data_IF_582628874077
#
_entry.id   IF_582628874077
#
_cell.length_a   1.000
_cell.length_b   1.000
_cell.length_c   1.000
_cell.angle_alpha   90.00
_cell.angle_beta   90.00
_cell.angle_gamma   90.00
#
_symmetry.space_group_name_H-M   'P 1'
#
loop_
_entity.id
_entity.type
_entity.pdbx_description
1 polymer ?
#
# COMPACT_ATOMS: atom_id res chain seq x y z
N UNK A 1 -53.31 -29.07 -2.34
CA UNK A 1 -52.06 -29.18 -2.24
C UNK A 1 -50.93 -28.34 -3.36
N UNK A 2 -51.83 -27.33 -4.54
CA UNK A 2 -50.92 -26.87 -5.53
C UNK A 2 -50.66 -25.42 -4.95
N UNK A 3 -51.37 -24.96 -3.37
CA UNK A 3 -50.82 -23.60 -3.03
C UNK A 3 -49.62 -23.56 -2.38
N UNK A 4 -49.30 -24.72 -1.52
CA UNK A 4 -48.12 -25.02 -0.83
C UNK A 4 -46.91 -24.80 -1.46
N UNK A 5 -46.72 -25.13 -3.49
CA UNK A 5 -45.54 -25.32 -4.14
C UNK A 5 -45.32 -24.43 -4.92
N UNK A 6 -46.02 -23.32 -4.63
CA UNK A 6 -45.95 -21.86 -5.40
C UNK A 6 -46.00 -21.06 -4.10
N UNK A 7 -45.60 -20.72 -3.22
CA UNK A 7 -45.68 -20.70 -1.97
C UNK A 7 -43.84 -20.17 -1.21
N UNK A 8 -43.41 -21.68 -1.49
CA UNK A 8 -42.01 -21.65 -1.00
C UNK A 8 -41.01 -20.76 -2.33
N UNK A 9 -41.24 -20.76 -3.59
CA UNK A 9 -40.46 -20.03 -4.68
C UNK A 9 -40.72 -18.80 -4.38
N UNK A 10 -41.84 -18.22 -4.56
CA UNK A 10 -42.29 -16.68 -4.13
C UNK A 10 -41.61 -16.31 -3.08
N UNK A 11 -41.92 -16.83 -1.80
CA UNK A 11 -41.12 -16.43 -0.57
C UNK A 11 -39.73 -16.54 -0.98
N UNK A 12 -38.86 -17.26 -1.64
CA UNK A 12 -37.24 -16.71 -1.91
C UNK A 12 -37.18 -16.25 -2.68
N UNK A 13 -37.42 -15.79 -3.48
CA UNK A 13 -37.69 -14.66 -4.62
C UNK A 13 -37.78 -13.02 -3.98
N UNK A 14 -38.85 -13.15 -2.91
CA UNK A 14 -39.12 -12.21 -2.49
C UNK A 14 -37.71 -11.89 -1.31
N UNK A 15 -37.23 -12.63 -1.04
CA UNK A 15 -36.11 -12.53 0.15
C UNK A 15 -34.69 -12.58 -0.78
N UNK A 16 -34.68 -12.98 -1.92
CA UNK A 16 -33.66 -12.38 -2.62
C UNK A 16 -33.61 -11.11 -3.13
N UNK A 17 -35.02 -10.72 -3.44
CA UNK A 17 -35.35 -9.32 -3.63
C UNK A 17 -34.91 -8.14 -2.76
N UNK A 18 -35.13 -8.54 -1.19
CA UNK A 18 -35.00 -7.86 0.13
C UNK A 18 -33.45 -7.75 0.07
N UNK A 19 -32.76 -8.97 -0.15
CA UNK A 19 -31.21 -8.98 0.17
C UNK A 19 -30.13 -7.94 -0.81
N UNK A 20 -30.97 -7.87 -1.92
CA UNK A 20 -30.43 -7.38 -2.98
C UNK A 20 -30.59 -5.91 -3.04
N UNK A 21 -31.59 -5.37 -2.29
CA UNK A 21 -32.17 -4.13 -2.14
C UNK A 21 -31.40 -3.24 -1.17
N UNK A 22 -31.36 -4.25 0.37
CA UNK A 22 -30.23 -3.65 1.02
C UNK A 22 -28.87 -3.57 1.00
N UNK A 23 -28.29 -4.32 -0.14
CA UNK A 23 -27.08 -4.20 -0.64
C UNK A 23 -26.87 -3.23 -1.66
N UNK A 24 -27.86 -3.00 -2.02
CA UNK A 24 -28.06 -1.41 -3.06
C UNK A 24 -28.41 0.04 -2.17
N UNK A 25 -28.56 -0.18 -1.26
CA UNK A 25 -28.97 0.92 -0.22
C UNK A 25 -27.70 1.23 0.92
N UNK A 26 -26.67 -0.43 0.93
CA UNK A 26 -25.50 -0.22 1.82
C UNK A 26 -24.41 -0.30 0.51
N UNK A 27 -24.72 0.45 -0.52
CA UNK A 27 -23.91 0.37 -1.48
C UNK A 27 -23.27 1.40 -1.07
N UNK A 28 -22.37 1.42 -0.67
CA UNK A 28 -20.65 2.16 -0.25
C UNK A 28 -20.62 3.22 -1.83
N UNK A 29 -21.33 4.49 -1.53
CA UNK A 29 -20.47 5.31 -2.04
C UNK A 29 -19.21 5.11 -1.82
N UNK A 30 -18.25 4.80 -2.71
CA UNK A 30 -16.54 5.09 -2.33
C UNK A 30 -16.07 6.10 -1.78
N UNK A 31 -16.26 5.63 -0.35
CA UNK A 31 -16.26 6.98 1.07
C UNK A 31 -15.11 7.66 0.10
N UNK A 32 -14.31 7.23 -0.29
CA UNK A 32 -12.89 8.25 -1.47
C UNK A 32 -13.05 7.69 -2.49
N UNK A 33 -13.32 9.31 -3.08
CA UNK A 33 -14.20 10.13 -4.37
C UNK A 33 -12.24 10.33 -5.22
N UNK A 34 -11.80 9.82 -6.32
CA UNK A 34 -10.95 9.73 -7.20
C UNK A 34 -10.57 11.05 -7.53
N UNK A 35 -11.34 12.32 -7.28
CA UNK A 35 -11.10 13.49 -7.72
C UNK A 35 -11.93 14.45 -6.54
N UNK A 36 -10.71 15.49 -6.57
CA UNK A 36 -10.95 16.49 -5.47
C UNK A 36 -11.91 17.89 -6.29
N UNK A 37 -12.32 18.45 -5.37
CA UNK A 37 -13.01 19.39 -6.13
C UNK A 37 -12.65 21.08 -6.32
N UNK A 38 -11.31 20.98 -6.04
CA UNK A 38 -10.28 22.23 -6.08
C UNK A 38 -9.00 21.24 -6.69
N UNK A 39 -7.88 22.34 -7.29
CA UNK A 39 -6.90 21.71 -7.59
C UNK A 39 -6.27 21.59 -6.67
N UNK A 40 -5.45 20.70 -6.65
CA UNK A 40 -4.48 20.33 -5.20
C UNK A 40 -3.08 20.61 -5.93
N UNK A 41 -2.55 21.48 -5.36
CA UNK A 41 -0.75 22.05 -5.54
C UNK A 41 0.48 20.31 -6.41
N UNK A 42 1.11 21.16 -7.06
CA UNK A 42 1.86 20.18 -8.10
C UNK A 42 3.10 18.59 -6.65
N UNK A 43 2.98 18.10 -7.15
CA UNK A 43 3.75 16.71 -6.50
C UNK A 43 2.62 16.17 -5.40
N UNK A 44 2.43 16.16 -4.32
CA UNK A 44 2.61 15.37 -2.97
C UNK A 44 1.67 16.58 -2.26
N UNK A 45 -0.16 16.31 -2.40
CA UNK A 45 -0.36 17.10 -1.36
C UNK A 45 -0.64 16.59 0.07
N UNK A 46 -0.62 17.45 1.06
CA UNK A 46 -1.03 17.01 2.31
C UNK A 46 -2.28 17.28 3.35
N UNK A 47 -3.26 16.27 3.01
CA UNK A 47 -4.65 16.39 3.37
C UNK A 47 -4.71 16.98 4.68
N UNK A 48 -3.68 16.60 5.47
CA UNK A 48 -4.29 17.24 6.70
C UNK A 48 -4.05 19.04 7.29
N UNK A 49 -3.50 19.12 6.32
CA UNK A 49 -3.41 20.68 5.83
C UNK A 49 -5.10 21.52 5.74
N UNK A 50 -6.25 20.59 5.44
CA UNK A 50 -7.29 21.47 5.45
C UNK A 50 -8.53 20.12 5.60
N UNK A 51 -8.03 19.31 6.16
CA UNK A 51 -8.74 18.11 6.74
C UNK A 51 -8.52 17.39 7.99
N UNK A 52 -9.33 18.18 9.12
CA UNK A 52 -8.80 17.96 10.46
C UNK A 52 -9.70 16.58 10.72
N UNK A 53 -10.97 15.93 10.14
CA UNK A 53 -11.71 14.86 10.54
C UNK A 53 -11.42 13.36 9.65
N UNK A 54 -12.19 12.95 10.19
CA UNK A 54 -11.98 10.80 9.68
C UNK A 54 -11.81 11.03 8.07
N UNK A 55 -10.95 9.92 7.39
CA UNK A 55 -11.30 9.62 5.94
C UNK A 55 -12.68 8.86 6.10
N UNK A 56 -13.98 9.86 4.88
CA UNK A 56 -14.98 9.07 5.21
C UNK A 56 -14.84 7.63 4.92
N UNK A 57 -15.53 6.56 5.20
CA UNK A 57 -15.89 5.34 4.79
C UNK A 57 -14.50 4.64 5.37
N UNK A 58 -13.66 5.14 6.47
CA UNK A 58 -12.59 4.49 7.27
C UNK A 58 -12.37 5.08 8.45
N UNK A 59 -12.53 4.37 9.53
CA UNK A 59 -11.80 4.94 10.68
C UNK A 59 -10.84 5.42 11.37
N UNK A 60 -9.73 6.49 9.93
CA UNK A 60 -8.75 7.68 10.01
C UNK A 60 -8.67 8.17 9.69
N UNK A 61 -7.77 8.96 11.15
CA UNK A 61 -7.70 10.65 10.05
C UNK A 61 -7.28 10.58 8.91
N UNK A 62 -7.69 12.44 8.08
CA UNK A 62 -6.58 12.07 7.04
C UNK A 62 -4.95 12.30 7.13
N UNK A 63 -4.54 12.59 8.50
CA UNK A 63 -3.12 12.50 8.53
C UNK A 63 -2.30 11.43 8.91
N UNK A 64 -3.06 10.14 9.31
CA UNK A 64 -2.59 8.61 9.08
C UNK A 64 -2.09 8.71 7.20
N UNK A 65 -2.15 9.36 6.57
CA UNK A 65 -1.79 9.11 5.47
C UNK A 65 -1.09 10.07 4.78
N UNK A 66 -0.92 11.39 5.41
CA UNK A 66 0.76 11.79 5.41
C UNK A 66 1.65 11.57 4.90
N UNK A 67 2.36 11.51 3.78
CA UNK A 67 2.91 10.85 3.59
C UNK A 67 5.03 11.61 4.29
N UNK A 68 4.61 11.85 5.37
CA UNK A 68 6.02 11.74 6.27
C UNK A 68 6.66 10.39 6.52
N UNK A 69 8.02 10.98 6.42
CA UNK A 69 9.19 9.84 6.90
C UNK A 69 8.57 8.00 7.84
N UNK A 70 7.52 8.80 8.80
CA UNK A 70 6.99 8.21 9.44
C UNK A 70 6.54 6.51 8.69
N UNK A 71 5.43 7.21 8.17
CA UNK A 71 4.11 6.78 6.93
C UNK A 71 5.24 6.14 5.98
N UNK A 72 6.40 6.59 5.44
CA UNK A 72 7.24 5.78 4.46
C UNK A 72 7.90 4.62 5.26
N UNK A 73 8.41 4.40 5.98
CA UNK A 73 8.91 3.35 7.03
C UNK A 73 8.17 2.72 7.46
N UNK A 74 6.42 2.94 7.65
CA UNK A 74 5.72 1.94 8.12
C UNK A 74 4.48 1.88 7.11
N UNK A 75 4.61 2.26 5.93
CA UNK A 75 3.38 2.29 4.76
C UNK A 75 3.19 0.66 4.67
N UNK A 76 3.77 -0.47 4.80
CA UNK A 76 3.05 -1.72 4.89
C UNK A 76 2.23 -2.17 5.44
N UNK A 77 1.64 -1.71 6.69
CA UNK A 77 1.25 -1.62 7.65
C UNK A 77 -0.36 -0.52 7.07
N UNK A 78 -0.61 0.26 6.13
CA UNK A 78 -1.44 0.98 5.99
C UNK A 78 -1.88 0.13 4.41
N UNK A 79 -0.74 -0.04 3.79
CA UNK A 79 -1.10 -1.08 2.72
C UNK A 79 -1.43 -2.44 2.34
N UNK A 80 -1.38 -2.93 3.57
CA UNK A 80 -1.88 -4.26 3.70
C UNK A 80 -3.25 -4.13 4.20
N UNK A 81 -3.63 -3.20 4.43
CA UNK A 81 -5.27 -2.97 5.26
C UNK A 81 -6.29 -1.86 4.47
N UNK A 82 -5.19 -0.93 3.62
CA UNK A 82 -6.26 0.22 3.43
C UNK A 82 -5.77 0.28 1.65
N UNK A 83 -5.47 -0.77 0.53
CA UNK A 83 -4.70 -1.16 -0.54
C UNK A 83 -5.61 0.55 -1.43
N UNK A 84 -6.70 -0.16 -1.64
CA UNK A 84 -7.69 1.05 -2.06
C UNK A 84 -7.55 2.44 -1.83
N UNK A 85 -7.22 3.03 -0.54
CA UNK A 85 -7.29 4.10 -0.64
C UNK A 85 -5.98 4.26 -0.80
N UNK A 86 -5.15 4.28 -1.45
CA UNK A 86 -3.55 4.27 -2.26
C UNK A 86 -4.02 4.21 -3.68
N UNK A 87 -4.85 3.98 -4.09
CA UNK A 87 -5.45 3.64 -5.73
C UNK A 87 -6.40 5.14 -5.68
N UNK A 88 -6.40 5.87 -4.93
CA UNK A 88 -6.81 6.81 -5.66
C UNK A 88 -6.03 7.90 -6.28
N UNK A 89 -4.63 8.06 -5.62
CA UNK A 89 -4.13 8.77 -6.18
C UNK A 89 -2.44 7.92 -6.99
N UNK A 90 -2.23 6.62 -6.67
CA UNK A 90 -1.17 5.80 -7.03
C UNK A 90 -2.13 4.76 -8.05
N UNK A 91 -1.18 4.24 -9.35
CA UNK A 91 -1.60 3.53 -10.17
C UNK A 91 -0.71 2.08 -9.40
N UNK A 92 -1.82 0.78 -9.94
CA UNK A 92 -0.95 -0.33 -9.25
C UNK A 92 0.51 -0.49 -9.48
N UNK A 93 0.70 0.15 -10.98
CA UNK A 93 2.46 -0.23 -11.04
C UNK A 93 3.13 0.24 -10.07
N UNK A 94 2.76 1.35 -9.51
CA UNK A 94 3.51 1.89 -8.27
C UNK A 94 3.99 0.89 -6.63
N UNK A 95 2.87 0.10 -6.92
CA UNK A 95 3.17 -0.89 -5.66
C UNK A 95 4.12 -2.41 -6.53
N UNK A 96 3.84 -2.28 -7.62
CA UNK A 96 4.83 -3.14 -8.04
C UNK A 96 5.85 -2.85 -7.85
N UNK A 97 6.66 -1.57 -8.35
CA UNK A 97 8.38 -1.17 -8.26
C UNK A 97 9.08 -1.67 -7.36
N UNK A 98 8.23 -2.16 -6.21
CA UNK A 98 9.12 -2.61 -4.67
C UNK A 98 8.49 -3.88 -4.53
N UNK A 99 7.24 -4.33 -5.08
CA UNK A 99 6.36 -5.60 -4.34
C UNK A 99 6.87 -6.62 -5.49
N UNK A 100 6.87 -6.56 -6.90
CA UNK A 100 6.86 -7.25 -7.39
C UNK A 100 8.32 -8.21 -7.72
N UNK A 101 8.63 -9.30 -7.54
CA UNK A 101 9.11 -10.21 -7.08
C UNK A 101 10.26 -10.27 -8.84
N UNK A 102 9.75 -9.85 -9.56
CA UNK A 102 10.37 -10.44 -11.09
C UNK A 102 10.38 -8.68 -11.63
N UNK A 103 10.75 -7.83 -11.45
CA UNK A 103 11.07 -6.31 -12.28
C UNK A 103 12.31 -6.80 -12.85
N UNK A 104 12.48 -6.57 -14.55
CA UNK A 104 13.62 -6.38 -15.08
C UNK A 104 14.42 -5.49 -14.64
N UNK A 105 14.19 -4.55 -13.91
CA UNK A 105 15.10 -3.99 -12.92
C UNK A 105 15.10 -3.85 -11.58
N UNK A 106 15.82 -3.81 -10.88
CA UNK A 106 15.65 -4.51 -9.19
C UNK A 106 15.78 -2.95 -8.74
N UNK A 107 14.54 -2.24 -7.63
CA UNK A 107 14.41 -0.85 -7.69
C UNK A 107 15.57 -0.28 -6.86
N UNK A 108 16.66 -0.91 -6.19
CA UNK A 108 17.69 -0.15 -5.66
C UNK A 108 18.53 0.29 -6.93
N UNK A 109 18.67 -0.17 -8.38
CA UNK A 109 19.45 0.55 -9.59
C UNK A 109 18.19 1.67 -9.89
N UNK A 110 17.39 1.19 -10.30
CA UNK A 110 16.03 2.23 -10.72
C UNK A 110 15.86 3.37 -9.92
N UNK A 111 16.16 3.25 -8.79
CA UNK A 111 15.99 4.53 -7.65
C UNK A 111 17.15 4.44 -7.37
N UNK A 112 18.15 3.89 -7.27
CA UNK A 112 19.36 4.42 -6.93
C UNK A 112 20.11 5.84 -6.33
N UNK A 113 19.67 6.61 -6.83
CA UNK A 113 20.41 8.14 -6.68
C UNK A 113 18.99 9.18 -5.88
N UNK A 114 18.08 8.07 -5.38
CA UNK A 114 16.81 9.20 -4.53
C UNK A 114 17.23 8.89 -3.44
N UNK A 115 17.55 10.58 -2.59
CA UNK A 115 17.69 10.23 -1.20
C UNK A 115 16.64 10.02 -0.45
N UNK A 116 15.43 10.15 -0.60
CA UNK A 116 14.35 9.53 0.14
C UNK A 116 14.15 8.44 0.36
N UNK A 117 14.96 7.40 -0.55
CA UNK A 117 14.56 5.93 -0.07
C UNK A 117 16.04 5.01 0.02
N UNK A 118 15.48 4.91 1.24
CA UNK A 118 17.14 3.88 2.24
C UNK A 118 16.98 2.67 1.38
N UNK A 119 17.39 2.56 0.28
CA UNK A 119 18.02 1.21 -0.52
C UNK A 119 19.55 1.00 0.06
N UNK A 120 19.40 -0.60 0.31
CA UNK A 120 21.03 -0.95 0.79
C UNK A 120 21.64 -0.88 -0.69
N UNK A 121 21.52 -1.03 -1.63
CA UNK A 121 21.71 -1.36 -3.19
C UNK A 121 21.67 0.10 -4.08
N UNK A 122 21.86 0.63 -3.26
CA UNK A 122 21.78 2.20 -4.39
C UNK A 122 23.16 2.14 -5.09
N UNK A 123 23.48 3.36 -5.85
CA UNK A 123 24.53 3.43 -6.68
C UNK A 123 26.04 3.70 -6.38
N UNK A 124 26.11 4.12 -5.13
CA UNK A 124 27.12 4.30 -4.03
C UNK A 124 27.36 3.20 -2.92
N UNK A 125 26.24 1.99 -2.98
CA UNK A 125 26.66 1.17 -2.07
C UNK A 125 28.32 0.88 -2.02
N UNK A 126 28.85 0.84 -2.82
CA UNK A 126 30.27 0.15 -2.45
C UNK A 126 31.45 1.48 -1.83
N UNK A 127 30.85 2.66 -1.76
CA UNK A 127 31.49 3.92 -0.71
C UNK A 127 30.57 3.51 1.14
N UNK A 128 29.06 3.31 0.99
CA UNK A 128 28.81 3.43 2.12
C UNK A 128 28.20 1.89 3.02
N UNK A 129 28.53 0.85 2.08
CA UNK A 129 28.72 -0.45 2.45
C UNK A 129 29.57 -0.40 4.25
N UNK A 130 30.89 -0.19 3.89
CA UNK A 130 31.30 -0.25 5.33
C UNK A 130 30.63 0.45 6.20
N UNK A 131 29.83 2.03 6.10
CA UNK A 131 29.13 2.68 7.28
C UNK A 131 28.01 1.57 7.88
N UNK A 132 27.10 1.18 6.50
CA UNK A 132 25.87 0.67 6.82
C UNK A 132 26.13 -1.24 7.19
N UNK A 133 26.84 -1.70 6.92
CA UNK A 133 27.16 -2.98 7.52
C UNK A 133 27.86 -2.69 8.91
N UNK A 134 28.27 -2.07 9.18
CA UNK A 134 28.89 -1.22 10.70
C UNK A 134 27.64 -1.04 11.56
N UNK A 135 26.79 -0.47 11.03
CA UNK A 135 25.33 0.18 11.57
C UNK A 135 24.89 -1.09 11.85
N UNK A 136 24.10 -1.82 10.85
CA UNK A 136 23.44 -2.57 11.24
C UNK A 136 24.02 -3.87 10.06
N UNK A 137 24.37 -4.72 10.08
CA UNK A 137 24.58 -5.72 9.31
C UNK A 137 22.93 -6.69 9.31
N UNK A 138 22.19 -6.58 9.73
CA UNK A 138 20.99 -7.41 9.70
C UNK A 138 19.89 -7.00 9.04
N UNK A 139 20.27 -5.44 8.32
CA UNK A 139 19.29 -5.48 7.39
C UNK A 139 19.66 -6.04 6.16
N UNK A 140 21.06 -6.65 5.61
CA UNK A 140 21.14 -7.62 4.68
C UNK A 140 20.49 -8.57 4.40
N UNK A 141 20.38 -9.46 6.00
CA UNK A 141 20.07 -10.63 5.81
C UNK A 141 18.40 -11.10 5.78
N UNK A 142 17.92 -9.97 5.91
CA UNK A 142 16.08 -9.57 5.35
C UNK A 142 15.68 -10.17 4.08
N UNK A 143 16.78 -10.06 3.08
CA UNK A 143 16.30 -10.31 1.88
C UNK A 143 17.35 -11.22 1.26
N UNK A 144 18.67 -11.21 1.87
CA UNK A 144 19.71 -12.18 1.57
C UNK A 144 20.10 -13.39 2.16
N UNK A 145 19.16 -13.97 3.51
CA UNK A 145 18.78 -15.13 4.34
C UNK A 145 20.16 -14.83 5.33
N UNK A 146 20.48 -15.36 6.18
CA UNK A 146 21.82 -15.94 6.79
C UNK A 146 22.72 -16.14 6.82
N UNK A 147 22.65 -17.25 5.21
CA UNK A 147 23.26 -18.29 4.42
C UNK A 147 24.25 -17.25 3.77
N UNK A 148 23.20 -16.06 3.33
CA UNK A 148 24.76 -15.57 2.08
C UNK A 148 25.71 -14.65 3.03
N UNK A 149 26.35 -15.38 4.00
CA UNK A 149 27.61 -15.15 4.74
C UNK A 149 28.45 -15.59 3.58
N UNK A 150 28.61 -16.33 2.60
CA UNK A 150 28.91 -16.89 1.99
C UNK A 150 29.84 -15.50 0.61
N UNK A 151 29.06 -14.33 0.45
CA UNK A 151 29.11 -13.06 -0.19
C UNK A 151 29.88 -12.39 0.35
N UNK A 152 29.55 -12.19 1.77
CA UNK A 152 30.11 -11.13 2.58
C UNK A 152 31.42 -11.65 3.03
N UNK A 153 32.19 -12.95 3.18
CA UNK A 153 33.16 -13.25 3.14
C UNK A 153 34.43 -13.24 2.01
N UNK A 154 33.59 -13.10 1.01
CA UNK A 154 34.73 -12.66 -0.32
C UNK A 154 35.43 -11.70 0.06
N UNK A 155 34.91 -10.63 0.97
CA UNK A 155 35.54 -9.58 0.94
C UNK A 155 36.08 -9.31 2.54
N UNK A 156 35.59 -9.61 3.26
CA UNK A 156 35.59 -9.93 5.05
C UNK A 156 36.20 -11.23 5.37
N UNK A 157 36.92 -11.56 5.41
CA UNK A 157 38.06 -12.66 5.38
C UNK A 157 38.73 -12.36 7.06
#
# INVERSE_FOLDING_TARGET
>A
MICKKLFIPAALITCIMLITACSHLFSTETSVSPSHPEALPEGRPVCSECHEAQLKGTLKPYAAFNHDDIFIKDHKFSAGRDEKICGVCHVASFCNDCHANQLEIKPPVKYGNRPDRELVHRGDFLTRHKIEGKIDPTGCYRCHGRANNEQCITCHK
#
